data_IF_512454656296
#
_entry.id   IF_512454656296
#
_cell.length_a   1.000
_cell.length_b   1.000
_cell.length_c   1.000
_cell.angle_alpha   90.00
_cell.angle_beta   90.00
_cell.angle_gamma   90.00
#
_symmetry.space_group_name_H-M   'P 1'
#
loop_
_entity.id
_entity.type
_entity.pdbx_description
1 polymer ?
#
# COMPACT_ATOMS: atom_id res chain seq x y z
N UNK A 1 -64.18 8.19 57.31
CA UNK A 1 -64.29 9.74 56.81
C UNK A 1 -63.12 10.18 57.25
N UNK A 2 -62.20 10.54 56.29
CA UNK A 2 -61.24 12.10 56.95
C UNK A 2 -61.04 12.45 55.45
N UNK A 3 -61.31 13.54 55.23
CA UNK A 3 -61.48 14.02 53.69
C UNK A 3 -59.25 15.12 53.98
N UNK A 4 -58.54 14.61 53.11
CA UNK A 4 -58.01 15.86 52.94
C UNK A 4 -57.64 16.47 51.41
N UNK A 5 -58.36 17.87 51.21
CA UNK A 5 -58.06 18.88 50.16
C UNK A 5 -56.85 18.53 49.19
N UNK A 6 -57.37 19.21 48.05
CA UNK A 6 -56.45 19.42 46.90
C UNK A 6 -54.84 20.47 47.23
N UNK A 7 -54.23 20.34 46.53
CA UNK A 7 -53.82 21.26 45.69
C UNK A 7 -52.78 20.62 44.52
N UNK A 8 -53.52 21.71 43.65
CA UNK A 8 -52.79 21.88 42.43
C UNK A 8 -51.68 23.22 42.53
N UNK A 9 -50.45 22.31 41.97
CA UNK A 9 -49.32 22.87 41.77
C UNK A 9 -48.64 23.25 40.32
N UNK A 10 -49.42 23.68 39.21
CA UNK A 10 -49.04 23.95 37.95
C UNK A 10 -47.68 24.79 37.66
N UNK A 11 -46.64 24.13 37.46
CA UNK A 11 -45.58 24.16 36.76
C UNK A 11 -45.05 24.54 35.76
N UNK A 12 -44.95 25.61 34.84
CA UNK A 12 -44.37 25.15 33.49
C UNK A 12 -43.52 25.51 33.16
N UNK A 13 -43.02 24.63 31.86
CA UNK A 13 -42.25 24.63 30.99
C UNK A 13 -40.93 25.19 31.20
N UNK A 14 -39.94 23.90 31.04
CA UNK A 14 -38.43 24.15 30.41
C UNK A 14 -38.15 22.81 29.33
N UNK A 15 -38.71 23.05 28.24
CA UNK A 15 -38.10 21.75 27.47
C UNK A 15 -36.63 22.20 27.40
N UNK A 16 -35.68 20.79 28.00
CA UNK A 16 -34.53 20.70 27.84
C UNK A 16 -34.14 19.17 26.78
N UNK A 17 -34.11 19.42 25.96
CA UNK A 17 -33.57 17.88 24.97
C UNK A 17 -31.86 18.15 25.48
N UNK A 18 -31.31 17.22 26.21
CA UNK A 18 -30.55 16.70 26.43
C UNK A 18 -30.02 15.61 25.65
N UNK A 19 -29.36 15.25 24.71
CA UNK A 19 -29.12 14.94 24.00
C UNK A 19 -27.80 14.66 25.26
N UNK A 20 -27.77 13.10 25.43
CA UNK A 20 -26.73 12.59 26.38
C UNK A 20 -25.47 11.66 24.55
N UNK A 21 -24.83 12.61 24.34
CA UNK A 21 -23.68 11.72 23.72
C UNK A 21 -22.68 10.66 24.17
N UNK A 22 -23.41 9.15 23.71
CA UNK A 22 -22.74 8.08 24.50
C UNK A 22 -20.77 8.63 24.83
N UNK A 23 -20.33 9.29 25.22
CA UNK A 23 -18.59 8.77 25.83
C UNK A 23 -18.27 7.19 25.73
N UNK A 24 -18.30 6.29 24.54
CA UNK A 24 -17.54 5.29 24.99
C UNK A 24 -16.07 6.01 24.43
N UNK A 25 -15.19 5.97 25.59
CA UNK A 25 -14.04 5.68 24.87
C UNK A 25 -12.90 5.95 26.55
N UNK A 26 -12.55 4.76 26.92
CA UNK A 26 -11.56 4.57 28.01
C UNK A 26 -10.37 3.76 28.10
N UNK A 27 -10.34 2.43 27.47
CA UNK A 27 -9.47 1.68 27.21
C UNK A 27 -8.93 1.64 25.69
N UNK A 28 -8.45 2.10 24.89
CA UNK A 28 -8.12 1.98 23.66
C UNK A 28 -6.88 0.90 23.62
N UNK A 29 -7.06 0.00 22.47
CA UNK A 29 -6.20 -0.92 21.95
C UNK A 29 -4.56 -1.12 21.56
N UNK A 30 -3.83 -1.83 22.18
CA UNK A 30 -2.59 -1.82 22.20
C UNK A 30 -1.49 -1.33 21.12
N UNK A 31 -1.01 -0.03 21.17
CA UNK A 31 -0.19 0.05 19.78
C UNK A 31 0.81 -0.13 19.56
N UNK A 32 0.96 -1.12 20.16
CA UNK A 32 2.51 -2.17 19.20
C UNK A 32 3.88 -0.91 19.07
N UNK A 33 4.91 -0.78 18.70
CA UNK A 33 6.59 -0.56 18.85
C UNK A 33 7.24 -0.07 17.97
N UNK A 34 6.11 1.38 17.29
CA UNK A 34 6.82 2.50 16.69
C UNK A 34 7.25 3.59 17.68
N UNK A 35 8.21 3.13 18.84
CA UNK A 35 8.51 3.87 19.71
C UNK A 35 9.70 4.51 19.28
N UNK A 36 9.70 6.13 19.02
CA UNK A 36 10.79 7.14 18.81
C UNK A 36 10.83 7.55 17.33
N UNK A 37 9.97 9.09 17.26
CA UNK A 37 10.09 9.93 16.11
C UNK A 37 8.60 9.59 14.98
N UNK A 38 7.54 9.99 15.45
CA UNK A 38 6.28 9.73 14.77
C UNK A 38 4.94 8.83 15.58
N UNK A 39 4.85 9.04 16.39
CA UNK A 39 3.74 8.66 16.69
C UNK A 39 2.51 10.21 16.48
N UNK A 40 1.62 9.65 15.89
CA UNK A 40 0.60 10.41 16.00
C UNK A 40 -0.37 9.88 15.83
N UNK A 41 -1.98 9.66 16.58
CA UNK A 41 -3.27 8.96 16.93
C UNK A 41 -4.34 9.06 15.79
N UNK A 42 -3.27 9.15 14.45
CA UNK A 42 -4.04 8.88 13.49
C UNK A 42 -3.85 8.14 12.60
N UNK A 43 -4.41 6.76 12.13
CA UNK A 43 -4.41 6.24 11.81
C UNK A 43 -5.39 5.98 10.53
N UNK A 44 -6.75 7.32 10.78
CA UNK A 44 -7.24 7.57 10.20
C UNK A 44 -6.77 8.60 8.87
N UNK A 45 -4.69 8.94 8.98
CA UNK A 45 -4.60 10.09 8.29
C UNK A 45 -3.97 9.53 6.74
N UNK A 46 -4.23 8.11 6.20
CA UNK A 46 -3.68 7.71 5.63
C UNK A 46 -4.66 8.45 4.40
N UNK A 47 -5.79 8.62 4.97
CA UNK A 47 -7.09 9.63 3.68
C UNK A 47 -6.70 11.32 3.76
N UNK A 48 -5.48 11.68 4.35
CA UNK A 48 -4.90 12.73 4.31
C UNK A 48 -4.87 13.84 3.14
N UNK A 49 -4.82 13.42 1.87
CA UNK A 49 -4.79 14.07 1.05
C UNK A 49 -5.83 15.34 0.47
N UNK A 50 -5.27 16.56 1.39
CA UNK A 50 -6.48 17.54 1.47
C UNK A 50 -5.95 18.14 3.25
N UNK A 51 -6.69 19.25 3.23
CA UNK A 51 -6.59 19.83 4.43
C UNK A 51 -7.88 19.46 5.56
N UNK A 52 -8.40 18.37 5.46
CA UNK A 52 -9.51 17.63 6.11
C UNK A 52 -9.21 16.09 5.65
N UNK A 53 -9.24 15.09 6.57
CA UNK A 53 -9.28 13.61 6.64
C UNK A 53 -10.39 13.22 5.83
N UNK A 54 -11.17 13.91 5.28
CA UNK A 54 -12.61 13.17 4.18
C UNK A 54 -11.83 13.62 3.09
N UNK A 55 -11.54 14.33 2.82
CA UNK A 55 -10.47 14.55 1.36
C UNK A 55 -10.12 13.56 1.01
N UNK A 56 -8.73 13.09 1.43
CA UNK A 56 -7.94 11.83 0.86
C UNK A 56 -8.14 10.74 0.74
N UNK A 57 -9.48 10.41 2.03
CA UNK A 57 -10.27 9.08 1.44
C UNK A 57 -11.08 9.36 0.14
N UNK A 58 -11.25 10.67 -0.15
CA UNK A 58 -12.16 11.18 -1.33
C UNK A 58 -11.17 10.69 -3.11
N UNK A 59 -10.11 11.10 -2.44
CA UNK A 59 -9.24 10.86 -4.00
C UNK A 59 -8.83 9.13 -4.22
N UNK A 60 -8.58 8.85 -2.92
CA UNK A 60 -8.50 6.66 -2.86
C UNK A 60 -9.72 6.50 -3.22
N UNK A 61 -10.67 6.77 -2.85
CA UNK A 61 -12.67 6.56 -3.73
C UNK A 61 -12.36 6.96 -5.25
N UNK A 62 -11.58 8.15 -5.42
CA UNK A 62 -12.09 8.77 -6.92
C UNK A 62 -10.92 7.92 -7.87
N UNK A 63 -9.94 6.72 -7.36
CA UNK A 63 -9.39 6.22 -8.43
C UNK A 63 -10.05 5.49 -9.16
N UNK A 64 -9.70 5.36 -10.31
CA UNK A 64 -10.71 4.67 -10.96
C UNK A 64 -10.10 3.40 -11.23
N UNK A 65 -11.12 2.29 -11.15
CA UNK A 65 -11.10 0.66 -11.13
C UNK A 65 -11.31 0.43 -12.70
N UNK A 66 -9.78 -0.42 -12.21
CA UNK A 66 -9.55 -0.81 -13.89
C UNK A 66 -9.82 -2.56 -14.01
N UNK A 67 -10.39 -2.79 -14.97
CA UNK A 67 -10.36 -4.44 -14.91
C UNK A 67 -9.36 -5.42 -14.66
N UNK A 68 -9.04 -5.99 -13.68
CA UNK A 68 -7.65 -6.48 -13.48
C UNK A 68 -7.34 -8.17 -14.04
N UNK A 69 -8.60 -8.22 -15.01
CA UNK A 69 -8.42 -9.76 -15.80
C UNK A 69 -7.35 -8.85 -17.06
N UNK A 70 -7.94 -7.75 -17.33
CA UNK A 70 -7.38 -7.51 -19.10
C UNK A 70 -5.80 -6.68 -18.59
N UNK A 71 -5.19 -6.99 -19.88
CA UNK A 71 -3.33 -6.42 -20.15
C UNK A 71 -3.86 -4.22 -19.70
N UNK A 72 -2.75 -4.44 -19.42
CA UNK A 72 -1.74 -5.01 -18.37
C UNK A 72 -2.18 -5.53 -16.82
N UNK A 73 -3.41 -5.14 -16.55
CA UNK A 73 -3.68 -5.09 -14.75
C UNK A 73 -3.42 -6.52 -14.76
N UNK A 74 -3.94 -7.61 -15.36
CA UNK A 74 -3.31 -8.80 -15.12
C UNK A 74 -2.38 -9.04 -14.44
N UNK A 75 -0.96 -8.80 -15.03
CA UNK A 75 -0.09 -8.68 -14.02
C UNK A 75 0.43 -7.91 -12.31
N UNK A 76 -1.03 -7.24 -12.15
CA UNK A 76 -0.78 -6.72 -10.40
C UNK A 76 -1.63 -7.09 -10.16
N UNK A 77 -1.15 -7.70 -8.79
CA UNK A 77 -1.73 -8.57 -7.81
C UNK A 77 -1.70 -8.57 -6.43
N UNK A 78 -2.21 -9.63 -5.70
CA UNK A 78 -2.18 -9.09 -4.45
C UNK A 78 -0.83 -9.91 -3.36
N UNK A 79 -0.31 -9.22 -2.67
CA UNK A 79 0.59 -10.27 -1.81
C UNK A 79 0.00 -10.34 -0.65
N UNK A 80 -0.36 -11.48 0.10
CA UNK A 80 -1.12 -12.03 0.72
C UNK A 80 -0.17 -13.11 1.97
N UNK A 81 -0.26 -12.34 3.10
CA UNK A 81 0.30 -13.33 4.66
C UNK A 81 -0.65 -14.26 4.70
N UNK A 82 -0.30 -15.42 4.87
CA UNK A 82 -1.22 -16.68 5.99
C UNK A 82 -1.34 -16.31 7.53
N UNK A 83 0.19 -15.32 7.99
CA UNK A 83 0.04 -15.06 9.62
C UNK A 83 -1.52 -14.04 9.89
N UNK A 84 -2.22 -14.94 11.20
CA UNK A 84 -3.01 -14.40 11.68
C UNK A 84 -2.97 -12.55 12.40
N UNK A 85 -1.48 -12.35 12.62
CA UNK A 85 -0.75 -11.25 12.70
C UNK A 85 -0.78 -9.84 11.94
N UNK A 86 -0.26 -10.48 10.79
CA UNK A 86 -0.12 -9.62 9.59
C UNK A 86 -1.88 -9.91 8.88
N UNK A 87 -2.72 -8.75 9.61
CA UNK A 87 -4.24 -8.39 8.54
C UNK A 87 -4.10 -7.70 7.41
N UNK A 88 -2.88 -7.33 6.77
CA UNK A 88 -2.41 -6.16 5.72
C UNK A 88 -1.91 -7.03 5.13
N UNK A 89 -2.46 -6.65 3.51
CA UNK A 89 -1.88 -7.70 1.93
C UNK A 89 -1.24 -6.13 1.48
N UNK A 90 0.23 -6.47 0.92
CA UNK A 90 0.42 -5.62 0.32
C UNK A 90 0.09 -6.06 -1.62
N UNK A 91 0.46 -5.07 -2.50
CA UNK A 91 0.11 -5.08 -3.76
C UNK A 91 1.84 -5.41 -3.99
N UNK A 92 1.94 -6.42 -5.54
CA UNK A 92 3.47 -6.69 -6.21
C UNK A 92 2.99 -6.53 -7.60
N UNK A 93 3.45 -6.83 -8.18
CA UNK A 93 3.90 -7.20 -9.69
C UNK A 93 4.42 -7.90 -10.81
N UNK A 94 3.68 -8.56 -11.51
CA UNK A 94 4.44 -9.68 -12.26
C UNK A 94 5.58 -8.94 -12.82
N UNK A 95 6.94 -9.00 -13.04
CA UNK A 95 7.87 -8.77 -13.54
C UNK A 95 8.41 -9.75 -14.68
N UNK A 96 8.34 -11.05 -14.45
CA UNK A 96 8.91 -12.24 -15.52
C UNK A 96 7.41 -13.73 -14.70
N UNK A 97 7.75 -14.07 -15.50
CA UNK A 97 7.23 -15.78 -15.23
C UNK A 97 7.29 -16.38 -14.32
N UNK A 98 7.98 -15.93 -12.99
CA UNK A 98 8.06 -16.40 -11.82
C UNK A 98 8.43 -15.34 -10.78
N UNK A 99 8.53 -14.03 -11.44
CA UNK A 99 8.95 -12.82 -10.05
C UNK A 99 8.06 -11.78 -10.11
N UNK A 100 7.88 -11.42 -8.59
CA UNK A 100 6.79 -10.67 -8.43
C UNK A 100 7.59 -9.35 -7.66
N UNK A 101 7.59 -8.12 -8.31
CA UNK A 101 8.56 -7.07 -7.69
C UNK A 101 7.56 -6.16 -6.38
N UNK A 102 8.08 -5.68 -5.31
CA UNK A 102 6.85 -5.60 -4.10
C UNK A 102 7.98 -4.72 -3.04
N UNK A 103 7.52 -4.69 -2.16
CA UNK A 103 8.56 -3.47 -0.93
C UNK A 103 8.86 -4.47 -0.27
N UNK A 104 10.27 -4.26 0.27
CA UNK A 104 10.59 -5.08 1.09
C UNK A 104 10.37 -5.09 2.43
N UNK A 105 9.61 -3.95 2.90
CA UNK A 105 8.65 -4.20 4.42
C UNK A 105 7.50 -4.71 4.37
N UNK A 106 6.83 -5.35 3.25
CA UNK A 106 5.89 -6.27 2.98
C UNK A 106 6.13 -7.86 3.52
N UNK A 107 7.52 -7.86 3.45
CA UNK A 107 8.11 -9.14 3.50
C UNK A 107 8.35 -9.06 4.99
N UNK A 108 8.69 -8.45 5.42
CA UNK A 108 9.00 -8.39 7.27
C UNK A 108 7.72 -8.30 8.52
N UNK A 109 7.92 -9.29 9.34
CA UNK A 109 6.85 -9.16 10.37
C UNK A 109 7.46 -8.39 11.50
N UNK A 110 6.77 -7.11 11.53
CA UNK A 110 7.81 -5.91 12.46
C UNK A 110 7.51 -6.36 14.24
N UNK A 111 6.08 -7.41 14.25
CA UNK A 111 5.89 -7.83 15.42
C UNK A 111 6.02 -8.43 16.01
N UNK A 112 6.86 -9.38 15.24
CA UNK A 112 7.89 -10.44 15.52
C UNK A 112 9.24 -10.20 15.33
N UNK A 113 9.10 -9.16 14.51
CA UNK A 113 11.26 -8.67 14.24
C UNK A 113 11.47 -9.86 14.16
N UNK A 114 11.19 -10.74 12.44
CA UNK A 114 11.15 -11.55 11.72
C UNK A 114 10.68 -11.41 10.37
N UNK A 115 11.90 -11.67 9.21
CA UNK A 115 10.98 -11.99 7.99
C UNK A 115 9.69 -13.14 7.82
N UNK A 116 9.32 -12.69 7.02
CA UNK A 116 7.76 -14.05 6.93
C UNK A 116 8.64 -15.03 6.27
N UNK A 117 8.23 -16.10 6.39
CA UNK A 117 8.57 -17.28 5.63
C UNK A 117 8.46 -17.46 3.89
N UNK A 118 9.28 -17.48 2.86
CA UNK A 118 8.49 -17.24 1.72
C UNK A 118 7.31 -18.11 1.10
N UNK A 119 7.24 -19.45 1.71
CA UNK A 119 6.22 -20.39 1.44
C UNK A 119 4.41 -19.92 1.94
N UNK A 120 4.75 -19.25 3.13
CA UNK A 120 3.38 -18.67 3.79
C UNK A 120 2.89 -17.24 2.90
N UNK A 121 3.33 -17.02 2.12
CA UNK A 121 3.36 -15.57 1.47
C UNK A 121 2.37 -16.02 -0.16
N UNK A 122 1.78 -15.89 -0.11
CA UNK A 122 0.71 -15.88 -1.75
C UNK A 122 0.52 -14.77 -2.50
N UNK A 123 1.03 -14.94 -3.61
CA UNK A 123 0.60 -13.76 -4.66
C UNK A 123 -0.74 -14.21 -5.61
N UNK A 124 -1.22 -13.27 -5.98
CA UNK A 124 -2.39 -13.41 -6.57
C UNK A 124 -2.93 -12.38 -8.00
N UNK A 125 -2.41 -13.18 -8.81
CA UNK A 125 -2.72 -12.33 -9.69
C UNK A 125 -4.03 -12.31 -10.66
N UNK A 126 -4.02 -10.46 -11.10
CA UNK A 126 -5.58 -10.36 -11.57
C UNK A 126 -6.79 -10.24 -9.98
N UNK A 127 -6.11 -9.89 -9.09
CA UNK A 127 -7.41 -10.28 -7.99
C UNK A 127 -8.28 -9.48 -8.30
N UNK A 128 -9.48 -9.56 -8.58
CA UNK A 128 -10.64 -8.90 -8.15
C UNK A 128 -12.22 -10.07 -7.79
N UNK A 129 -12.86 -9.02 -6.58
CA UNK A 129 -13.94 -9.29 -6.03
C UNK A 129 -13.67 -10.75 -5.54
N UNK A 130 -12.48 -11.55 -4.69
CA UNK A 130 -12.57 -12.46 -4.62
C UNK A 130 -11.96 -13.60 -5.27
N UNK A 131 -12.21 -13.61 -6.71
CA UNK A 131 -10.95 -13.94 -7.24
C UNK A 131 -9.66 -13.76 -7.79
N UNK A 132 -9.01 -14.14 -8.56
CA UNK A 132 -7.68 -14.28 -9.11
C UNK A 132 -7.51 -14.65 -10.83
N UNK A 133 -6.91 -14.44 -11.32
CA UNK A 133 -6.63 -15.75 -12.77
C UNK A 133 -5.95 -16.67 -12.15
N UNK A 134 -4.35 -16.16 -11.86
CA UNK A 134 -3.51 -17.04 -11.10
C UNK A 134 -2.90 -16.61 -9.40
N UNK A 135 -2.72 -18.01 -8.98
CA UNK A 135 -2.22 -17.70 -7.38
C UNK A 135 -0.97 -18.93 -7.54
N UNK A 136 0.24 -18.54 -6.50
CA UNK A 136 1.02 -18.96 -6.23
C UNK A 136 1.81 -18.32 -5.09
N UNK A 137 2.47 -19.63 -4.35
CA UNK A 137 3.16 -19.14 -3.10
C UNK A 137 4.55 -19.06 -3.64
N UNK A 138 4.91 -17.73 -2.62
CA UNK A 138 6.61 -17.62 -2.79
C UNK A 138 7.41 -19.05 -2.80
N UNK A 139 8.77 -19.03 -3.11
CA UNK A 139 9.67 -20.01 -2.88
C UNK A 139 10.86 -19.01 -2.08
N UNK A 140 11.53 -18.23 -2.24
CA UNK A 140 12.14 -17.14 -1.88
C UNK A 140 12.24 -15.67 -2.28
N UNK A 141 13.09 -14.93 -1.36
CA UNK A 141 12.91 -13.11 -1.72
C UNK A 141 14.21 -13.19 -2.34
N UNK A 142 14.45 -12.09 -3.59
CA UNK A 142 15.94 -11.33 -3.37
C UNK A 142 15.44 -10.20 -2.85
N UNK A 143 16.47 -9.51 -1.63
CA UNK A 143 16.15 -8.30 -0.92
C UNK A 143 17.46 -7.44 -1.52
N UNK A 144 17.16 -6.22 -1.16
CA UNK A 144 18.84 -5.52 -1.21
C UNK A 144 19.95 -5.83 -0.07
N UNK A 145 21.45 -6.17 -0.67
CA UNK A 145 22.50 -6.80 -0.12
C UNK A 145 22.20 -6.27 1.50
N UNK A 146 21.82 -5.29 2.25
CA UNK A 146 21.69 -4.94 3.71
C UNK A 146 20.60 -5.38 4.42
N UNK A 147 20.10 -6.08 3.75
CA UNK A 147 19.32 -7.10 4.57
C UNK A 147 19.78 -8.41 4.90
N UNK A 148 19.56 -8.86 6.07
CA UNK A 148 19.84 -9.95 6.56
C UNK A 148 18.81 -10.54 6.67
N UNK A 149 18.07 -11.52 6.01
CA UNK A 149 17.12 -12.60 6.52
C UNK A 149 16.96 -12.96 7.77
N UNK A 150 18.42 -13.59 8.28
CA UNK A 150 18.65 -14.05 9.83
C UNK A 150 18.69 -12.98 10.83
N UNK A 151 18.61 -11.68 10.50
CA UNK A 151 18.75 -10.43 11.35
C UNK A 151 17.04 -10.22 12.00
N UNK A 152 16.88 -9.62 13.21
CA UNK A 152 15.85 -8.96 13.79
C UNK A 152 15.40 -7.45 13.91
N UNK A 153 16.47 -7.01 12.96
CA UNK A 153 16.58 -5.29 12.67
C UNK A 153 15.92 -5.51 11.10
N UNK A 154 15.13 -5.01 10.40
CA UNK A 154 15.07 -4.39 9.21
C UNK A 154 15.68 -3.14 8.89
N UNK A 155 16.96 -3.47 7.99
CA UNK A 155 17.58 -2.49 8.08
C UNK A 155 17.82 -1.84 6.43
N UNK A 156 16.91 -1.98 6.09
CA UNK A 156 16.78 -1.03 4.54
C UNK A 156 16.52 0.28 4.88
N UNK A 157 17.28 1.09 4.75
CA UNK A 157 16.74 3.23 4.11
C UNK A 157 15.73 2.82 3.52
N UNK A 158 15.23 4.00 3.14
CA UNK A 158 13.84 4.25 1.98
C UNK A 158 13.75 3.87 0.91
N UNK A 159 15.54 4.00 0.62
CA UNK A 159 16.06 3.78 -1.04
C UNK A 159 15.68 2.42 -1.22
N UNK A 160 16.14 1.30 -0.33
CA UNK A 160 16.28 0.00 -0.40
C UNK A 160 15.27 -0.85 -0.05
N UNK A 161 14.05 -0.42 0.00
CA UNK A 161 12.73 -0.77 0.36
C UNK A 161 12.21 -1.35 -1.05
N UNK A 162 12.75 -2.17 -1.73
CA UNK A 162 12.44 -3.49 -2.57
C UNK A 162 12.83 -4.77 -2.49
N UNK A 163 11.82 -5.57 -2.77
CA UNK A 163 12.03 -7.00 -2.66
C UNK A 163 11.34 -7.65 -4.40
N UNK A 164 12.21 -8.57 -4.65
CA UNK A 164 11.85 -9.98 -5.39
C UNK A 164 11.22 -11.00 -5.02
N UNK A 165 10.26 -11.39 -4.95
CA UNK A 165 9.39 -12.12 -4.75
C UNK A 165 9.68 -13.60 -5.79
N UNK A 166 10.20 -14.11 -5.78
CA UNK A 166 10.14 -15.79 -6.37
C UNK A 166 9.15 -16.17 -6.28
N UNK A 167 8.17 -16.80 -7.51
CA UNK A 167 7.53 -17.66 -7.29
C UNK A 167 7.43 -19.27 -7.74
N UNK A 168 7.08 -20.07 -6.18
CA UNK A 168 6.86 -21.48 -6.81
C UNK A 168 6.41 -22.18 -8.46
N UNK A 169 5.66 -21.21 -8.81
CA UNK A 169 4.59 -21.59 -10.12
C UNK A 169 5.03 -20.21 -10.88
N UNK A 170 5.40 -20.91 -12.45
CA UNK A 170 5.47 -19.74 -13.24
C UNK A 170 4.40 -18.95 -13.80
N UNK A 171 3.32 -18.80 -13.37
CA UNK A 171 1.96 -18.43 -13.37
C UNK A 171 2.13 -17.10 -14.76
N UNK A 172 3.11 -16.35 -14.51
CA UNK A 172 3.39 -15.37 -15.69
C UNK A 172 3.23 -15.47 -16.89
N UNK A 173 3.72 -16.86 -16.99
CA UNK A 173 3.31 -17.72 -18.77
C UNK A 173 1.72 -17.34 -19.25
N UNK A 174 0.75 -17.60 -17.92
CA UNK A 174 -0.37 -17.97 -17.95
C UNK A 174 -1.21 -16.43 -18.51
N UNK A 175 -0.62 -15.58 -17.65
CA UNK A 175 -1.18 -13.77 -17.31
C UNK A 175 -0.65 -13.04 -17.71
N UNK A 176 0.76 -13.30 -18.62
CA UNK A 176 1.57 -12.39 -19.06
C UNK A 176 2.12 -11.63 -17.19
N UNK A 177 3.52 -10.45 -17.70
CA UNK A 177 3.96 -9.88 -17.13
C UNK A 177 4.30 -8.55 -17.39
N UNK A 178 4.70 -7.57 -16.66
CA UNK A 178 5.11 -6.29 -17.12
C UNK A 178 6.41 -5.69 -17.11
N UNK A 179 6.68 -4.85 -18.19
CA UNK A 179 8.57 -4.94 -18.41
C UNK A 179 8.96 -3.69 -17.64
N UNK A 180 9.84 -3.79 -17.10
CA UNK A 180 10.86 -3.14 -16.11
C UNK A 180 11.35 -2.35 -16.76
N UNK A 181 11.64 -1.13 -16.65
CA UNK A 181 12.75 -0.45 -17.66
C UNK A 181 13.20 1.21 -16.59
N UNK A 182 14.73 0.77 -16.77
CA UNK A 182 15.59 2.04 -16.69
C UNK A 182 15.54 3.31 -17.35
N UNK A 183 14.87 4.55 -17.33
CA UNK A 183 14.96 6.04 -17.25
C UNK A 183 15.72 6.53 -16.64
N UNK A 184 16.37 7.85 -17.20
CA UNK A 184 17.72 8.70 -16.84
C UNK A 184 16.26 9.52 -16.28
N UNK A 185 17.33 10.09 -14.94
CA UNK A 185 16.30 11.17 -13.94
C UNK A 185 15.51 12.20 -14.88
N UNK A 186 16.09 12.72 -15.56
CA UNK A 186 15.85 13.68 -16.27
C UNK A 186 15.00 13.17 -17.36
N UNK A 187 14.52 12.30 -17.95
CA UNK A 187 13.68 11.80 -18.94
C UNK A 187 12.11 11.31 -17.85
N UNK A 188 12.58 10.84 -16.73
CA UNK A 188 11.47 10.70 -15.45
C UNK A 188 10.68 12.10 -15.28
N UNK A 189 11.37 13.43 -14.84
CA UNK A 189 11.09 14.77 -15.03
C UNK A 189 9.81 15.13 -15.97
N UNK A 190 9.73 14.63 -17.00
CA UNK A 190 9.01 14.83 -18.11
C UNK A 190 7.42 14.19 -18.46
N UNK A 191 7.94 12.96 -17.63
CA UNK A 191 6.52 11.92 -17.59
C UNK A 191 5.67 12.09 -16.37
N UNK A 192 4.21 12.15 -16.60
CA UNK A 192 3.22 11.58 -15.57
C UNK A 192 3.35 10.33 -15.14
N UNK A 193 3.41 10.28 -13.93
CA UNK A 193 3.27 8.90 -13.34
C UNK A 193 1.79 8.47 -13.28
N UNK A 194 1.35 6.94 -13.27
CA UNK A 194 0.64 6.61 -12.22
C UNK A 194 1.32 5.53 -11.40
N UNK A 195 0.23 4.91 -10.60
CA UNK A 195 0.03 4.17 -9.16
C UNK A 195 -1.08 3.14 -9.47
N UNK A 196 -0.49 2.13 -9.89
CA UNK A 196 -2.02 1.42 -9.13
C UNK A 196 -1.57 -0.43 -8.62
N UNK A 197 -2.74 -0.11 -7.54
CA UNK A 197 -2.31 -0.87 -6.40
C UNK A 197 -4.25 -1.06 -5.46
N UNK A 198 -3.83 -2.26 -4.82
CA UNK A 198 -5.05 -2.50 -3.92
C UNK A 198 -4.84 -2.00 -2.53
N UNK A 199 -5.26 -0.42 -2.49
CA UNK A 199 -5.62 0.22 -1.23
C UNK A 199 -6.24 -0.38 -0.07
N UNK A 200 -6.17 0.19 0.72
CA UNK A 200 -6.99 -0.24 2.23
C UNK A 200 -8.71 -0.05 2.30
N UNK A 201 -8.88 1.35 1.40
CA UNK A 201 -9.96 1.65 1.27
C UNK A 201 -10.96 0.34 -0.26
N UNK A 202 -10.46 -0.10 -1.19
CA UNK A 202 -10.34 -0.81 -2.46
C UNK A 202 -9.33 -2.07 -2.05
N UNK A 203 -9.55 -2.79 -1.04
CA UNK A 203 -8.62 -3.97 -1.18
C UNK A 203 -9.14 -5.50 -1.89
N UNK A 204 -10.65 -5.31 -2.49
CA UNK A 204 -10.76 -6.38 -3.43
C UNK A 204 -11.19 -5.73 -4.88
N UNK A 205 -10.61 -4.74 -5.35
CA UNK A 205 -10.41 -4.43 -6.79
C UNK A 205 -9.37 -3.38 -7.23
N UNK A 206 -8.52 -3.90 -8.24
CA UNK A 206 -7.48 -3.11 -8.42
C UNK A 206 -8.06 -1.33 -8.87
N UNK A 207 -7.49 -0.16 -8.83
CA UNK A 207 -7.67 0.79 -9.19
C UNK A 207 -6.30 1.26 -8.94
N UNK A 208 -6.07 2.26 -10.30
CA UNK A 208 -5.35 3.57 -10.42
C UNK A 208 -5.32 5.03 -10.15
N UNK A 209 -4.45 5.24 -9.42
CA UNK A 209 -3.69 7.09 -8.85
C UNK A 209 -3.43 7.01 -10.31
N UNK A 210 -4.33 8.26 -10.98
CA UNK A 210 -3.61 9.01 -12.03
C UNK A 210 -3.51 10.49 -11.26
N UNK A 211 -3.38 10.92 -10.53
CA UNK A 211 -3.06 12.20 -9.71
C UNK A 211 -1.54 12.30 -9.64
N UNK A 212 -0.99 11.32 -9.83
CA UNK A 212 0.54 11.83 -9.02
C UNK A 212 1.58 12.25 -9.88
N UNK A 213 1.15 12.93 -11.22
CA UNK A 213 1.78 13.60 -11.96
C UNK A 213 2.93 13.95 -12.57
N UNK A 214 4.10 15.02 -12.79
CA UNK A 214 5.30 14.31 -12.75
C UNK A 214 5.57 14.54 -11.35
N UNK A 215 7.28 13.47 -11.42
CA UNK A 215 8.06 13.93 -10.25
C UNK A 215 8.24 15.01 -9.56
N UNK A 216 8.14 15.09 -7.87
CA UNK A 216 8.59 16.11 -7.19
C UNK A 216 10.13 16.35 -7.44
N UNK A 217 10.62 14.82 -7.60
CA UNK A 217 12.28 14.88 -7.71
C UNK A 217 12.37 13.31 -8.12
N UNK A 218 12.76 13.44 -8.95
CA UNK A 218 13.75 11.88 -9.35
C UNK A 218 14.95 11.70 -9.49
N UNK A 219 15.95 10.79 -8.69
CA UNK A 219 16.87 10.47 -8.64
C UNK A 219 17.38 9.09 -8.68
N UNK A 220 18.64 8.27 -8.90
CA UNK A 220 18.72 7.38 -9.13
C UNK A 220 18.40 6.34 -8.62
N UNK A 221 18.64 6.25 -7.24
CA UNK A 221 17.93 5.48 -5.89
C UNK A 221 16.63 5.65 -6.05
N UNK A 222 15.41 6.73 -6.00
CA UNK A 222 14.39 6.86 -5.58
C UNK A 222 13.67 8.28 -6.45
N UNK A 223 12.49 8.07 -6.62
CA UNK A 223 11.46 8.99 -7.04
C UNK A 223 10.88 9.60 -5.62
N UNK A 224 10.46 11.11 -5.91
CA UNK A 224 9.21 11.53 -4.82
C UNK A 224 7.98 12.04 -5.61
N UNK A 225 7.25 11.80 -5.89
CA UNK A 225 5.98 12.10 -6.48
C UNK A 225 4.42 12.07 -5.19
N UNK A 226 3.66 12.97 -5.98
CA UNK A 226 2.34 13.34 -5.27
C UNK A 226 1.23 12.05 -5.67
N UNK A 227 0.94 10.56 -5.35
CA UNK A 227 0.05 10.22 -5.58
C UNK A 227 -1.12 10.21 -4.55
N UNK A 228 -2.15 9.83 -4.79
CA UNK A 228 -2.99 9.06 -3.77
C UNK A 228 -2.83 7.63 -3.62
N UNK A 229 -2.14 7.59 -2.51
CA UNK A 229 -1.34 6.43 -2.04
C UNK A 229 -2.07 5.78 -0.32
N UNK A 230 -2.19 4.96 -0.01
CA UNK A 230 -2.52 4.50 1.01
C UNK A 230 -1.94 2.89 1.37
N UNK A 231 -2.02 2.37 2.74
CA UNK A 231 -1.42 0.95 3.53
C UNK A 231 -2.51 -0.09 2.40
N UNK A 232 -2.32 -1.13 1.89
CA UNK A 232 -1.85 -1.81 0.95
C UNK A 232 -1.44 -1.36 -0.94
N UNK A 233 -1.29 -0.57 -0.74
CA UNK A 233 -0.46 -0.14 -2.06
C UNK A 233 1.20 -0.13 -1.92
N UNK A 234 1.52 -0.49 -0.57
CA UNK A 234 2.93 -1.05 -0.53
C UNK A 234 3.17 -1.86 -1.64
N UNK A 235 4.23 -1.62 -2.29
CA UNK A 235 4.70 -2.61 -3.42
C UNK A 235 3.86 -2.69 -4.75
N UNK A 236 3.05 -1.58 -4.92
CA UNK A 236 2.47 -1.02 -6.38
C UNK A 236 3.46 -1.21 -6.96
N UNK A 237 3.73 -1.00 -8.36
CA UNK A 237 4.36 -0.57 -9.45
C UNK A 237 4.28 0.91 -9.62
N UNK A 238 5.03 1.56 -9.70
CA UNK A 238 5.17 3.16 -10.21
C UNK A 238 5.16 2.87 -11.76
N UNK A 239 4.26 3.59 -12.37
CA UNK A 239 3.98 3.57 -14.19
C UNK A 239 4.31 4.76 -14.51
N UNK A 240 4.51 4.45 -15.65
CA UNK A 240 4.83 5.75 -16.79
C UNK A 240 4.35 4.79 -18.09
N UNK A 241 3.68 5.75 -19.08
CA UNK A 241 2.69 5.78 -20.08
C UNK A 241 3.52 5.92 -21.29
N UNK A 242 3.93 5.07 -22.12
CA UNK A 242 4.87 5.49 -23.36
C UNK A 242 4.54 4.68 -24.79
N UNK A 243 4.52 4.86 -25.44
CA UNK A 243 3.56 4.51 -27.22
C UNK A 243 2.60 3.40 -26.39
N UNK A 244 1.56 4.26 -25.64
CA UNK A 244 0.15 3.49 -25.20
C UNK A 244 0.92 1.65 -24.42
N UNK A 245 1.80 1.76 -23.82
CA UNK A 245 2.46 0.71 -23.18
C UNK A 245 2.93 1.43 -21.43
N UNK A 246 2.34 0.81 -20.49
CA UNK A 246 2.30 0.60 -19.13
C UNK A 246 3.73 0.39 -18.55
N UNK A 247 4.95 0.67 -18.27
CA UNK A 247 6.50 0.23 -17.93
C UNK A 247 6.06 0.57 -16.51
N UNK A 248 7.09 -0.33 -16.26
CA UNK A 248 7.46 -0.46 -14.18
C UNK A 248 8.73 0.35 -14.36
N UNK A 249 8.57 1.73 -13.63
CA UNK A 249 9.83 2.64 -13.83
C UNK A 249 10.36 2.35 -12.41
N UNK A 250 9.82 2.07 -11.28
CA UNK A 250 9.82 2.05 -10.05
C UNK A 250 8.40 1.28 -8.91
N UNK A 251 9.30 0.50 -7.17
CA UNK A 251 7.92 0.13 -6.88
C UNK A 251 7.46 1.25 -5.99
N UNK A 252 6.45 1.62 -5.10
CA UNK A 252 5.95 2.53 -4.35
C UNK A 252 6.36 1.65 -2.57
N UNK A 253 7.16 2.43 -2.02
CA UNK A 253 7.55 2.31 -0.57
C UNK A 253 6.40 2.86 0.31
N UNK A 254 6.23 4.00 0.77
CA UNK A 254 5.95 4.74 1.96
C UNK A 254 5.53 6.29 1.21
N UNK A 255 4.81 6.55 2.47
CA UNK A 255 4.32 8.30 2.46
C UNK A 255 5.24 8.52 3.27
N UNK A 256 5.92 10.21 2.66
CA UNK A 256 6.51 10.80 3.61
C UNK A 256 6.00 11.93 4.07
N UNK A 257 5.83 12.56 5.10
CA UNK A 257 5.38 14.13 5.81
C UNK A 257 6.50 14.71 6.25
N UNK A 258 6.16 15.96 5.14
CA UNK A 258 7.32 16.76 5.58
C UNK A 258 6.25 18.71 5.73
N UNK A 259 5.99 18.31 7.08
CA UNK A 259 5.52 19.91 7.54
C UNK A 259 3.93 19.71 6.93
N UNK A 260 3.22 18.85 7.08
CA UNK A 260 1.60 19.02 6.18
C UNK A 260 1.71 18.63 4.69
N UNK A 261 3.21 18.63 4.16
CA UNK A 261 2.95 17.98 2.88
C UNK A 261 3.39 16.72 2.64
N UNK A 262 2.51 15.80 2.32
CA UNK A 262 2.87 14.65 1.75
C UNK A 262 2.91 14.57 0.54
N UNK A 263 4.25 13.50 0.58
CA UNK A 263 4.95 12.98 -0.52
C UNK A 263 4.96 10.99 -0.53
N UNK A 264 5.01 10.86 -2.13
CA UNK A 264 5.12 9.21 -2.12
C UNK A 264 6.15 9.25 -2.43
N UNK A 265 7.08 8.00 -1.85
CA UNK A 265 8.39 7.67 -2.21
C UNK A 265 8.33 6.43 -2.85
N UNK A 266 8.74 6.23 -4.04
CA UNK A 266 8.88 5.64 -4.47
C UNK A 266 10.74 4.69 -4.97
N UNK A 267 11.24 3.16 -4.74
CA UNK A 267 12.28 3.10 -5.35
C UNK A 267 12.51 3.23 -6.90
N UNK A 268 13.54 3.84 -7.56
CA UNK A 268 13.75 3.39 -8.60
C UNK A 268 14.06 2.19 -9.08
N UNK A 269 13.88 1.74 -10.07
CA UNK A 269 14.23 0.72 -11.21
C UNK A 269 15.28 0.01 -11.08
N UNK A 270 16.37 1.23 -10.79
CA UNK A 270 17.77 0.82 -10.94
C UNK A 270 18.07 -0.04 -9.96
N UNK A 271 17.89 -0.01 -9.22
CA UNK A 271 17.87 -0.29 -7.58
C UNK A 271 18.07 -2.09 -7.55
N UNK A 272 16.74 -2.46 -8.64
CA UNK A 272 17.01 -3.73 -8.57
C UNK A 272 16.63 -4.44 -10.01
N UNK A 273 17.29 -3.69 -10.82
CA UNK A 273 16.76 -4.05 -12.26
C UNK A 273 18.50 -5.31 -12.30
N UNK A 274 19.43 -5.08 -12.09
CA UNK A 274 20.58 -5.93 -11.95
C UNK A 274 20.37 -6.93 -11.12
N UNK A 275 19.55 -7.15 -10.00
CA UNK A 275 19.50 -8.45 -9.18
C UNK A 275 18.41 -9.19 -10.21
N UNK A 276 17.15 -8.37 -10.83
CA UNK A 276 16.27 -8.89 -11.73
C UNK A 276 16.80 -9.69 -12.76
N UNK A 277 17.64 -8.85 -13.51
CA UNK A 277 18.18 -9.56 -14.66
C UNK A 277 19.28 -10.74 -14.11
N UNK A 278 19.74 -10.83 -13.65
CA UNK A 278 20.42 -12.25 -12.76
C UNK A 278 19.49 -12.92 -12.38
N UNK A 279 17.88 -13.07 -11.77
CA UNK A 279 17.44 -13.73 -11.65
C UNK A 279 16.61 -14.54 -13.32
N UNK A 280 16.55 -14.22 -13.87
CA UNK A 280 16.03 -13.81 -15.62
C UNK A 280 16.81 -15.24 -15.96
N UNK A 281 17.95 -15.01 -15.80
CA UNK A 281 18.99 -15.49 -16.77
C UNK A 281 19.71 -16.84 -16.24
N UNK A 282 19.10 -17.28 -14.68
CA UNK A 282 19.00 -18.95 -14.16
C UNK A 282 18.10 -19.69 -14.45
#
# INVERSE_FOLDING_TARGET
>A
MVSWTKTVLMVGMLCWLAASKADADSEGPDAGYLRGHSFVTNFDAICGLGKAMSKGCEAIRGREIVDASSEPWRGIGRVNFSSVQIRQHCTGTLVSERIVLTAAHCLYNYARKKWVQPESITFIAGFQRGSGLAVSRGERFILNDVEDVTSRDFQSTPDQDWALLVLQDPIGRDVGYMEIVKLAPEALEQMDFKLAGYSGLRPNVLSVASDCGHPLKSGPNKILQKCSAMRGDSGAPLLVLKEDRYLVVGVFSSILDRGGDYMSLSISASEFLEAWSLEQGN
#
